data_IF_521157062330
#
_entry.id   IF_521157062330
#
_cell.length_a   1.000
_cell.length_b   1.000
_cell.length_c   1.000
_cell.angle_alpha   90.00
_cell.angle_beta   90.00
_cell.angle_gamma   90.00
#
_symmetry.space_group_name_H-M   'P 1'
#
loop_
_entity.id
_entity.type
_entity.pdbx_description
1 polymer ?
#
# COMPACT_ATOMS: atom_id res chain seq x y z
N UNK A 1 -12.25 32.04 -37.05
CA UNK A 1 -12.77 31.22 -36.02
C UNK A 1 -11.71 30.39 -35.63
N UNK A 2 -11.47 30.39 -34.07
CA UNK A 2 -10.86 29.52 -33.70
C UNK A 2 -11.24 28.56 -33.04
N UNK A 3 -11.80 27.12 -32.87
CA UNK A 3 -12.29 25.82 -32.12
C UNK A 3 -11.24 25.68 -31.48
N UNK A 4 -11.19 26.12 -30.14
CA UNK A 4 -10.78 25.60 -29.28
C UNK A 4 -11.42 24.47 -28.04
N UNK A 5 -11.05 23.33 -28.74
CA UNK A 5 -11.70 22.04 -28.44
C UNK A 5 -11.07 21.78 -27.25
N UNK A 6 -12.19 22.53 -25.63
CA UNK A 6 -11.49 21.94 -24.42
C UNK A 6 -11.59 20.42 -24.26
N UNK A 7 -10.25 20.15 -24.17
CA UNK A 7 -10.18 18.45 -23.73
C UNK A 7 -10.35 18.93 -21.85
N UNK A 8 -11.42 18.17 -22.14
CA UNK A 8 -12.01 17.67 -20.63
C UNK A 8 -11.24 16.82 -20.52
N UNK A 9 -10.12 16.70 -19.54
CA UNK A 9 -9.36 15.68 -18.65
C UNK A 9 -10.55 14.77 -18.24
N UNK A 10 -10.55 13.59 -18.37
CA UNK A 10 -11.19 12.56 -17.93
C UNK A 10 -11.54 12.55 -16.57
N UNK A 11 -12.66 12.39 -15.98
CA UNK A 11 -13.08 12.02 -14.88
C UNK A 11 -12.35 11.05 -13.82
N UNK A 12 -11.39 11.61 -13.08
CA UNK A 12 -10.82 10.86 -12.45
C UNK A 12 -11.96 10.51 -11.52
N UNK A 13 -11.76 8.97 -11.72
CA UNK A 13 -12.97 8.18 -10.93
C UNK A 13 -12.99 8.67 -9.02
N UNK A 14 -14.46 9.19 -9.17
CA UNK A 14 -15.29 9.42 -7.36
C UNK A 14 -13.87 9.68 -6.53
N UNK A 15 -14.20 10.94 -6.18
CA UNK A 15 -14.07 11.89 -5.47
C UNK A 15 -13.46 11.70 -4.20
N UNK A 16 -12.98 10.30 -3.60
CA UNK A 16 -12.07 9.91 -2.28
C UNK A 16 -11.02 10.69 -2.29
N UNK A 17 -10.92 11.62 -1.35
CA UNK A 17 -9.40 12.19 -1.34
C UNK A 17 -8.67 10.90 -1.03
N UNK A 18 -7.92 10.39 -2.10
CA UNK A 18 -6.62 9.16 -1.93
C UNK A 18 -6.18 9.84 -0.89
N UNK A 19 -5.34 10.68 -0.98
CA UNK A 19 -4.42 11.36 -0.16
C UNK A 19 -4.71 11.03 1.60
N UNK A 20 -5.64 11.94 2.13
CA UNK A 20 -6.07 11.69 3.51
C UNK A 20 -6.63 10.77 3.34
N UNK A 21 -6.54 9.25 3.10
CA UNK A 21 -7.42 8.23 2.86
C UNK A 21 -6.19 7.16 3.27
N UNK A 22 -5.19 7.32 2.43
CA UNK A 22 -3.50 6.89 2.43
C UNK A 22 -3.40 7.40 3.73
N UNK A 23 -3.02 8.22 4.26
CA UNK A 23 -2.25 8.63 5.32
C UNK A 23 -3.11 8.08 6.79
N UNK A 24 -4.73 8.10 6.79
CA UNK A 24 -5.25 7.53 7.53
C UNK A 24 -4.94 6.26 8.34
N UNK A 25 -5.19 5.45 6.65
CA UNK A 25 -4.92 3.96 6.55
C UNK A 25 -3.61 3.91 6.81
N UNK A 26 -2.55 4.14 6.22
CA UNK A 26 -0.98 4.07 7.08
C UNK A 26 -0.98 4.56 8.68
N UNK A 27 -1.80 5.28 8.84
CA UNK A 27 -1.06 5.45 10.23
C UNK A 27 -2.12 4.03 11.43
N UNK A 28 -3.53 3.90 11.21
CA UNK A 28 -4.16 2.64 11.40
C UNK A 28 -2.87 1.44 12.06
N UNK A 29 -2.64 1.36 10.26
CA UNK A 29 -1.68 0.04 10.37
C UNK A 29 -0.65 -0.05 10.99
N UNK A 30 0.23 1.41 11.44
CA UNK A 30 1.37 1.46 12.23
C UNK A 30 0.86 1.32 13.90
N UNK A 31 0.03 1.62 14.42
CA UNK A 31 -0.58 1.45 15.08
C UNK A 31 -0.86 0.05 15.48
N UNK A 32 -1.70 -0.82 14.77
CA UNK A 32 -1.48 -1.99 14.58
C UNK A 32 -0.43 -2.99 14.72
N UNK A 33 0.53 -2.76 13.79
CA UNK A 33 2.14 -3.41 13.74
C UNK A 33 2.87 -3.30 15.01
N UNK A 34 2.69 -2.29 15.65
CA UNK A 34 3.13 -1.90 16.80
C UNK A 34 2.45 -2.50 17.91
N UNK A 35 1.19 -2.84 18.18
CA UNK A 35 0.35 -3.39 19.15
C UNK A 35 0.58 -5.14 18.76
N UNK A 36 0.38 -5.41 17.75
CA UNK A 36 0.72 -6.91 17.17
C UNK A 36 2.31 -7.28 17.84
N UNK A 37 3.10 -6.33 17.85
CA UNK A 37 4.76 -6.64 18.21
C UNK A 37 4.64 -6.74 19.54
N UNK A 38 3.90 -6.11 20.45
CA UNK A 38 3.75 -5.93 22.22
C UNK A 38 3.36 -7.45 22.32
N UNK A 39 2.24 -7.85 21.54
CA UNK A 39 1.32 -8.48 21.99
C UNK A 39 1.51 -9.95 22.23
N UNK A 40 1.88 -10.26 20.95
CA UNK A 40 2.77 -12.03 20.23
C UNK A 40 4.12 -11.79 20.94
N UNK A 41 4.59 -13.04 21.04
CA UNK A 41 5.97 -13.85 21.33
C UNK A 41 6.72 -13.08 20.41
N UNK A 42 7.74 -13.04 20.73
CA UNK A 42 8.90 -11.77 19.83
C UNK A 42 9.40 -13.36 19.21
N UNK A 43 9.46 -12.77 17.52
CA UNK A 43 9.99 -14.06 16.71
C UNK A 43 10.69 -13.03 15.82
N UNK A 44 11.79 -13.65 15.34
CA UNK A 44 12.15 -12.96 14.51
C UNK A 44 11.85 -12.54 13.32
N UNK A 45 10.86 -13.26 12.64
CA UNK A 45 10.07 -13.03 11.35
C UNK A 45 8.98 -11.82 11.68
N UNK A 46 8.48 -11.73 13.05
CA UNK A 46 7.36 -10.90 13.57
C UNK A 46 8.16 -9.59 13.53
N UNK A 47 9.19 -9.64 13.73
CA UNK A 47 10.08 -8.29 13.80
C UNK A 47 10.36 -7.79 12.56
N UNK A 48 11.15 -8.59 11.53
CA UNK A 48 11.39 -8.43 10.45
C UNK A 48 10.19 -7.78 9.38
N UNK A 49 8.74 -8.23 9.41
CA UNK A 49 7.22 -7.92 9.32
C UNK A 49 7.42 -6.91 9.98
N UNK A 50 7.36 -6.50 11.17
CA UNK A 50 6.91 -5.14 11.76
C UNK A 50 7.69 -3.98 10.89
N UNK A 51 9.21 -4.19 11.02
CA UNK A 51 10.19 -2.82 10.88
C UNK A 51 9.63 -2.69 9.41
N UNK A 52 9.19 -3.86 8.31
CA UNK A 52 9.22 -3.77 6.64
C UNK A 52 7.84 -2.46 6.55
N UNK A 53 6.68 -3.33 7.73
CA UNK A 53 5.58 -2.46 7.47
C UNK A 53 5.67 -1.03 7.83
N UNK A 54 6.04 -0.87 8.58
CA UNK A 54 6.74 0.37 9.75
C UNK A 54 7.49 1.00 8.14
N UNK A 55 8.64 0.66 7.81
CA UNK A 55 8.79 1.62 6.79
C UNK A 55 8.28 1.86 5.17
N UNK A 56 7.19 0.89 5.13
CA UNK A 56 6.72 1.26 3.70
C UNK A 56 5.43 2.07 4.04
N UNK A 57 4.67 2.27 5.56
CA UNK A 57 3.94 3.67 6.06
C UNK A 57 4.43 4.50 6.21
N UNK A 58 5.76 4.40 6.91
CA UNK A 58 6.18 5.90 6.95
C UNK A 58 6.78 6.79 5.30
N UNK A 59 7.28 5.51 4.44
CA UNK A 59 7.53 6.48 2.92
C UNK A 59 5.94 6.75 2.69
N UNK A 60 5.06 5.96 2.74
CA UNK A 60 3.73 6.39 1.96
C UNK A 60 3.30 7.68 2.74
N UNK A 61 3.56 7.59 3.96
CA UNK A 61 3.10 8.81 4.34
C UNK A 61 3.66 10.39 4.19
N UNK A 62 4.81 10.22 4.10
CA UNK A 62 5.91 11.01 3.47
C UNK A 62 6.01 10.90 2.08
N UNK A 63 5.75 10.13 0.83
CA UNK A 63 5.58 10.47 -0.31
C UNK A 63 3.94 11.36 -0.53
N UNK A 64 3.16 10.83 0.28
CA UNK A 64 1.63 11.90 0.01
C UNK A 64 1.77 12.86 0.60
N UNK A 65 2.69 13.83 1.59
CA UNK A 65 2.86 14.47 2.20
C UNK A 65 3.55 15.27 1.70
N UNK A 66 4.28 14.96 1.35
CA UNK A 66 5.66 15.60 0.28
C UNK A 66 5.16 15.88 -1.02
N UNK A 67 4.41 15.01 -1.50
CA UNK A 67 4.01 14.97 -3.32
C UNK A 67 5.15 14.60 -3.60
N UNK A 68 5.28 13.71 -3.50
CA UNK A 68 6.95 12.90 -3.95
C UNK A 68 6.62 11.96 -5.04
N UNK A 69 6.49 12.04 -5.82
CA UNK A 69 5.71 10.81 -6.90
C UNK A 69 6.50 9.61 -6.77
N UNK A 70 8.03 9.73 -6.85
CA UNK A 70 9.02 8.20 -6.52
C UNK A 70 8.68 8.00 -5.14
N UNK A 71 8.93 7.93 -3.86
CA UNK A 71 8.07 7.47 -2.87
C UNK A 71 6.53 6.77 -3.28
N UNK A 72 5.88 7.60 -3.76
CA UNK A 72 4.54 6.75 -4.22
C UNK A 72 4.81 5.63 -5.18
N UNK A 73 5.33 5.56 -5.91
CA UNK A 73 5.90 5.07 -7.47
C UNK A 73 6.30 3.68 -6.48
N UNK A 74 7.40 3.83 -5.91
CA UNK A 74 8.17 2.55 -5.09
C UNK A 74 7.17 1.93 -3.84
N UNK A 75 5.81 2.72 -3.00
CA UNK A 75 5.34 2.27 -2.66
C UNK A 75 4.11 0.99 -3.12
N UNK A 76 3.70 1.96 -4.69
CA UNK A 76 3.06 0.99 -5.47
C UNK A 76 3.55 0.09 -5.78
N UNK A 77 4.74 0.02 -6.24
CA UNK A 77 5.29 -1.37 -6.79
C UNK A 77 5.74 -2.37 -5.38
N UNK A 78 5.56 -1.61 -4.33
CA UNK A 78 5.79 -2.97 -3.35
C UNK A 78 4.64 -3.41 -2.68
N UNK A 79 2.75 -2.56 -3.38
CA UNK A 79 1.82 -3.26 -3.12
C UNK A 79 1.25 -4.11 -4.16
N UNK A 80 1.95 -4.14 -5.56
CA UNK A 80 1.71 -4.71 -6.67
C UNK A 80 2.62 -5.97 -6.25
N UNK A 81 3.72 -5.90 -5.52
CA UNK A 81 4.84 -7.29 -5.44
C UNK A 81 3.91 -8.21 -4.60
N UNK A 82 3.37 -8.09 -3.87
CA UNK A 82 2.51 -8.62 -2.38
C UNK A 82 1.14 -8.97 -2.46
N UNK A 83 0.32 -8.12 -3.55
CA UNK A 83 -0.74 -9.26 -4.49
C UNK A 83 -0.14 -9.98 -4.97
N UNK A 84 0.59 -9.68 -5.91
CA UNK A 84 1.11 -11.06 -6.58
C UNK A 84 1.74 -12.12 -5.87
N UNK A 85 2.41 -11.81 -5.04
CA UNK A 85 2.76 -13.27 -3.92
C UNK A 85 1.71 -13.36 -3.46
N UNK A 86 0.52 -12.76 -2.70
CA UNK A 86 -0.46 -13.64 -2.23
C UNK A 86 -0.91 -14.43 -3.31
N UNK A 87 -1.22 -13.91 -4.80
CA UNK A 87 -2.26 -14.52 -5.20
C UNK A 87 -1.54 -16.38 -5.78
N UNK A 88 0.38 -15.93 -5.85
CA UNK A 88 1.07 -17.04 -6.52
C UNK A 88 0.57 -18.24 -4.87
N UNK A 89 0.60 -17.39 -4.16
CA UNK A 89 0.28 -18.85 -2.15
C UNK A 89 -1.06 -18.91 -2.52
N UNK A 90 -1.94 -17.90 -2.75
CA UNK A 90 -3.35 -18.92 -3.12
C UNK A 90 -3.43 -19.98 -3.86
N UNK A 91 -2.59 -19.62 -5.52
CA UNK A 91 -3.02 -20.71 -6.51
C UNK A 91 -2.21 -21.97 -6.42
N UNK A 92 -1.04 -21.89 -5.32
CA UNK A 92 -0.47 -23.03 -5.34
C UNK A 92 -1.03 -23.70 -3.97
N UNK A 93 -2.05 -23.18 -2.97
CA UNK A 93 -2.70 -23.59 -2.00
C UNK A 93 -3.72 -24.60 -2.76
N UNK A 94 -4.52 -23.62 -3.26
CA UNK A 94 -5.93 -24.32 -4.01
C UNK A 94 -5.08 -25.41 -4.78
N UNK A 95 -4.13 -25.62 -6.06
CA UNK A 95 -3.22 -26.55 -6.69
C UNK A 95 -3.42 -27.94 -5.82
N UNK A 96 -2.52 -27.68 -4.74
CA UNK A 96 -2.64 -28.79 -3.44
C UNK A 96 -3.77 -29.26 -2.69
N UNK A 97 -4.73 -28.62 -2.98
CA UNK A 97 -5.71 -29.28 -2.50
C UNK A 97 -6.99 -29.96 -3.53
N UNK A 98 -6.49 -29.70 -4.76
CA UNK A 98 -7.14 -30.16 -5.99
C UNK A 98 -6.54 -31.72 -6.74
N UNK A 99 -4.73 -31.63 -5.97
CA UNK A 99 -4.09 -32.85 -6.46
C UNK A 99 -4.41 -34.38 -5.31
#
# INVERSE_FOLDING_TARGET
MSDKVIQLKSPKLGCIPVRPFLIFISFLELLWTLSYLTTEPPSTINFILGAASFMFNVSLVYGTLKYNDKALSYSQICVIFAIITNNIHQILYVGLYVA
#
